data_IF_616580730574
#
_entry.id   IF_616580730574
#
_cell.length_a   1.000
_cell.length_b   1.000
_cell.length_c   1.000
_cell.angle_alpha   90.00
_cell.angle_beta   90.00
_cell.angle_gamma   90.00
#
_symmetry.space_group_name_H-M   'P 1'
#
loop_
_entity.id
_entity.type
_entity.pdbx_description
1 polymer ?
#
# COMPACT_ATOMS: atom_id res chain seq x y z
N UNK A 1 -2.09 -12.24 18.32
CA UNK A 1 -1.55 -11.78 18.96
C UNK A 1 -2.80 -10.42 19.22
N UNK A 2 -3.29 -10.25 20.51
CA UNK A 2 -4.54 -9.44 20.25
C UNK A 2 -3.76 -7.98 20.76
N UNK A 3 -4.32 -6.60 20.12
CA UNK A 3 -4.17 -5.37 20.54
C UNK A 3 -2.93 -5.24 21.79
N UNK A 4 -4.24 -5.35 22.71
CA UNK A 4 -4.20 -5.35 23.77
C UNK A 4 -2.96 -5.95 24.79
N UNK A 5 -2.47 -7.05 23.83
CA UNK A 5 -1.04 -7.83 24.50
C UNK A 5 -0.05 -7.08 24.10
N UNK A 6 -0.15 -5.99 22.75
CA UNK A 6 0.81 -4.84 22.29
C UNK A 6 1.70 -4.42 23.84
N UNK A 7 1.81 -4.65 24.44
CA UNK A 7 2.52 -3.54 25.58
C UNK A 7 3.89 -3.38 25.21
N UNK A 8 3.90 -2.30 25.06
CA UNK A 8 5.89 -1.70 25.03
C UNK A 8 5.96 -1.99 26.78
N UNK A 9 7.34 -2.34 26.59
CA UNK A 9 7.99 -1.92 27.88
C UNK A 9 9.37 -0.81 27.70
N UNK A 10 8.87 0.30 27.75
CA UNK A 10 9.97 1.74 28.04
C UNK A 10 10.95 1.89 28.71
N UNK A 11 10.71 1.38 29.89
CA UNK A 11 11.89 1.67 31.37
C UNK A 11 11.78 0.62 32.34
N UNK A 12 12.93 1.13 33.37
CA UNK A 12 12.71 0.15 34.81
C UNK A 12 13.31 0.75 35.98
N UNK A 13 13.88 2.19 35.13
CA UNK A 13 15.08 2.68 36.44
C UNK A 13 14.25 3.87 37.18
N UNK A 14 13.92 3.56 38.65
CA UNK A 14 13.04 4.65 39.32
C UNK A 14 13.66 5.85 38.61
N UNK A 15 12.83 7.17 39.37
CA UNK A 15 13.05 8.68 39.76
C UNK A 15 13.58 8.11 41.06
N UNK A 16 14.91 9.07 41.61
CA UNK A 16 15.13 9.19 42.90
C UNK A 16 14.25 10.55 43.36
N UNK A 17 13.25 10.03 43.57
CA UNK A 17 12.40 11.01 44.67
C UNK A 17 11.78 9.73 45.36
N UNK A 18 10.80 10.47 46.90
CA UNK A 18 10.11 9.40 47.41
C UNK A 18 8.79 10.09 47.08
N UNK A 19 8.30 9.20 45.88
CA UNK A 19 6.94 9.59 45.21
C UNK A 19 6.52 7.86 44.77
N UNK A 20 5.33 8.50 44.64
CA UNK A 20 4.84 6.96 44.03
C UNK A 20 4.83 6.83 41.84
N UNK A 21 4.72 5.92 41.27
CA UNK A 21 4.91 5.86 40.21
C UNK A 21 6.65 6.08 39.27
N UNK A 22 7.76 5.98 40.15
CA UNK A 22 9.01 6.68 40.57
C UNK A 22 9.47 6.28 38.64
N UNK A 23 9.31 5.16 38.48
CA UNK A 23 9.33 4.45 36.77
C UNK A 23 9.07 5.10 35.62
N UNK A 24 7.52 5.51 35.96
CA UNK A 24 6.86 6.85 34.66
C UNK A 24 7.56 8.09 35.11
N UNK A 25 7.85 8.69 36.37
CA UNK A 25 7.93 9.87 36.49
C UNK A 25 9.61 9.82 35.56
N UNK A 26 10.67 9.03 36.02
CA UNK A 26 12.22 8.95 35.12
C UNK A 26 11.33 8.91 33.50
N UNK A 27 10.64 8.04 32.80
CA UNK A 27 10.34 8.11 31.45
C UNK A 27 9.95 9.64 31.15
N UNK A 28 8.65 10.14 31.89
CA UNK A 28 8.27 11.42 31.46
C UNK A 28 9.65 12.37 31.12
N UNK A 29 10.48 12.19 32.86
CA UNK A 29 11.35 13.31 32.99
C UNK A 29 12.62 13.23 31.49
N UNK A 30 12.99 11.66 31.03
CA UNK A 30 13.56 12.17 29.88
C UNK A 30 12.81 12.24 28.53
N UNK A 31 11.66 12.15 28.50
CA UNK A 31 11.27 12.73 27.16
C UNK A 31 10.89 14.23 26.96
N UNK A 32 10.83 14.92 28.39
CA UNK A 32 10.69 16.36 29.06
C UNK A 32 12.21 16.45 28.49
N UNK A 33 13.31 16.20 28.94
CA UNK A 33 14.37 16.31 28.70
C UNK A 33 15.15 16.67 27.16
N UNK A 34 14.66 15.23 26.49
CA UNK A 34 15.30 15.02 24.91
C UNK A 34 14.63 15.85 24.26
N UNK A 35 13.40 16.22 24.73
CA UNK A 35 12.37 16.85 23.61
C UNK A 35 11.21 17.72 23.70
N UNK A 36 11.20 18.07 24.99
CA UNK A 36 10.31 19.09 25.41
C UNK A 36 8.78 18.21 26.05
N UNK A 37 9.06 17.48 25.97
CA UNK A 37 7.18 16.43 26.22
C UNK A 37 6.80 16.38 27.70
N UNK A 38 5.79 16.81 27.85
CA UNK A 38 5.07 16.58 28.78
C UNK A 38 4.04 15.42 28.98
N UNK A 39 3.50 15.15 30.00
CA UNK A 39 2.38 14.00 30.18
C UNK A 39 1.20 14.35 29.58
N UNK A 40 0.77 16.19 29.24
CA UNK A 40 -0.19 16.50 28.38
C UNK A 40 0.32 16.03 26.97
N UNK A 41 1.00 15.77 26.49
CA UNK A 41 1.28 15.96 25.29
C UNK A 41 1.09 14.42 24.87
N UNK A 42 1.11 13.63 25.53
CA UNK A 42 1.00 12.36 24.94
C UNK A 42 -0.37 11.90 25.08
N UNK A 43 -1.69 12.91 25.88
CA UNK A 43 -3.16 12.77 25.68
C UNK A 43 -3.35 12.64 24.11
N UNK A 44 -2.74 13.59 23.15
CA UNK A 44 -2.91 13.93 21.88
C UNK A 44 -2.08 13.51 20.93
N UNK A 45 -0.98 12.80 21.54
CA UNK A 45 0.42 12.22 20.32
C UNK A 45 -0.64 11.10 19.73
N UNK A 46 -0.13 11.00 18.23
CA UNK A 46 0.33 9.65 18.14
C UNK A 46 1.57 9.19 17.93
N UNK A 47 1.36 7.60 18.77
CA UNK A 47 2.71 6.71 18.64
C UNK A 47 2.22 5.76 17.85
N UNK A 48 3.49 5.27 17.07
CA UNK A 48 3.62 3.95 16.37
C UNK A 48 5.04 3.20 16.65
N UNK A 49 4.47 1.83 17.17
CA UNK A 49 5.75 0.52 17.44
C UNK A 49 6.09 0.40 16.29
N UNK A 50 6.99 0.34 15.98
CA UNK A 50 7.38 -0.19 14.38
C UNK A 50 9.02 -0.96 14.74
N UNK A 51 9.20 -1.98 14.03
CA UNK A 51 10.30 -2.86 14.38
C UNK A 51 11.62 -1.93 13.74
N UNK A 52 12.56 -2.35 14.53
CA UNK A 52 13.87 -1.74 14.55
C UNK A 52 14.79 -2.31 13.50
N UNK A 53 14.38 -2.90 13.24
CA UNK A 53 15.45 -4.00 12.33
C UNK A 53 15.49 -3.68 10.48
N UNK A 54 16.76 -3.73 10.90
CA UNK A 54 17.24 -2.87 9.01
C UNK A 54 16.44 -3.97 8.42
N UNK A 55 16.01 -3.24 6.99
CA UNK A 55 15.81 -4.39 6.01
C UNK A 55 17.12 -4.66 5.74
N UNK A 56 17.30 -5.96 4.70
CA UNK A 56 18.38 -6.99 4.18
C UNK A 56 17.65 -7.51 3.48
N UNK A 57 18.95 -7.85 2.61
CA UNK A 57 19.09 -8.98 1.37
C UNK A 57 18.88 -10.40 2.20
N UNK A 58 18.22 -11.33 1.44
CA UNK A 58 17.40 -12.00 2.24
C UNK A 58 17.89 -13.70 0.61
N UNK A 59 18.32 -14.97 1.46
CA UNK A 59 18.61 -16.58 0.50
C UNK A 59 20.05 -16.21 0.00
N UNK A 60 20.39 -17.27 -0.03
CA UNK A 60 21.74 -18.52 -0.48
C UNK A 60 22.25 -17.08 -1.63
N UNK A 61 21.78 -16.87 -2.62
CA UNK A 61 21.50 -16.10 -3.63
C UNK A 61 21.43 -14.48 -3.53
N UNK A 62 20.69 -14.05 -2.37
CA UNK A 62 20.47 -12.80 -2.12
C UNK A 62 19.20 -12.06 -3.04
N UNK A 63 18.59 -13.11 -4.11
CA UNK A 63 17.59 -12.25 -4.79
C UNK A 63 15.99 -12.03 -3.86
N UNK A 64 16.26 -12.25 -2.61
CA UNK A 64 14.75 -11.88 -2.13
C UNK A 64 15.37 -10.21 -1.39
N UNK A 65 14.12 -9.59 -0.66
CA UNK A 65 14.77 -8.80 0.48
C UNK A 65 13.50 -8.57 1.57
N UNK A 66 13.85 -8.54 2.93
CA UNK A 66 13.01 -8.79 4.06
C UNK A 66 13.36 -7.38 4.45
N UNK A 67 12.29 -7.03 5.17
CA UNK A 67 11.87 -5.92 6.18
C UNK A 67 10.85 -5.81 6.83
N UNK A 68 10.44 -4.72 7.36
CA UNK A 68 9.45 -4.10 8.05
C UNK A 68 8.42 -3.48 7.00
N UNK A 69 7.15 -3.96 6.86
CA UNK A 69 6.39 -2.95 5.98
C UNK A 69 6.71 -2.15 4.28
N UNK A 70 6.99 -3.96 4.08
CA UNK A 70 6.98 -3.78 2.60
C UNK A 70 5.90 -4.11 2.04
N UNK A 71 4.57 -4.02 2.69
CA UNK A 71 3.19 -3.54 2.30
C UNK A 71 3.04 -2.05 3.17
N UNK A 72 2.76 -1.12 2.23
CA UNK A 72 3.43 -1.00 1.32
C UNK A 72 4.19 -0.80 0.67
N UNK A 73 5.40 0.15 1.28
CA UNK A 73 6.10 1.06 0.82
C UNK A 73 7.13 0.37 -0.32
N UNK A 74 6.68 -0.82 -0.37
CA UNK A 74 7.89 -1.39 -1.86
C UNK A 74 6.62 -1.02 -2.94
N UNK A 75 5.19 -0.89 -3.49
CA UNK A 75 5.14 -0.06 -4.26
C UNK A 75 5.04 1.60 -4.11
N UNK A 76 5.08 1.81 -2.58
CA UNK A 76 4.85 3.33 -3.42
C UNK A 76 6.26 3.66 -3.91
N UNK A 77 7.57 3.23 -3.28
CA UNK A 77 8.70 3.21 -3.77
C UNK A 77 8.91 2.99 -5.52
N UNK A 78 8.19 1.80 -5.70
CA UNK A 78 8.17 1.95 -7.41
C UNK A 78 7.22 2.51 -8.26
N UNK A 79 6.26 2.98 -7.33
CA UNK A 79 5.33 3.89 -8.24
C UNK A 79 5.83 4.93 -8.22
N UNK A 80 6.30 5.98 -7.34
CA UNK A 80 7.02 7.32 -7.52
C UNK A 80 8.25 7.01 -8.04
N UNK A 81 8.74 6.26 -8.09
CA UNK A 81 10.21 5.87 -9.08
C UNK A 81 9.92 6.08 -10.39
N UNK A 82 9.21 5.43 -10.70
CA UNK A 82 8.67 5.56 -12.04
C UNK A 82 8.11 6.44 -12.61
N UNK A 83 7.26 6.89 -11.78
CA UNK A 83 6.45 8.27 -12.46
C UNK A 83 7.60 9.67 -12.51
N UNK A 84 8.53 9.54 -11.49
CA UNK A 84 9.47 10.23 -11.61
C UNK A 84 10.62 10.18 -12.74
N UNK A 85 10.74 9.03 -13.29
CA UNK A 85 11.47 9.16 -14.70
C UNK A 85 10.86 9.16 -15.69
N UNK A 86 9.35 9.76 -15.37
CA UNK A 86 8.39 9.86 -17.16
C UNK A 86 8.93 11.62 -17.77
N UNK A 87 9.56 11.60 -18.83
CA UNK A 87 9.64 12.31 -19.37
C UNK A 87 8.54 12.69 -20.07
N UNK A 88 8.39 14.18 -20.50
CA UNK A 88 7.21 14.28 -21.24
C UNK A 88 5.61 13.40 -21.57
N UNK A 89 5.17 13.31 -20.52
CA UNK A 89 3.63 12.66 -20.41
C UNK A 89 2.69 13.12 -21.25
N UNK A 90 2.25 11.85 -21.98
CA UNK A 90 0.98 12.33 -23.23
C UNK A 90 -0.34 12.91 -22.30
N UNK A 91 -0.06 12.41 -21.05
CA UNK A 91 -1.62 12.77 -20.46
C UNK A 91 -0.81 12.98 -19.31
N UNK A 92 -1.89 13.91 -17.99
CA UNK A 92 -1.70 13.75 -17.10
C UNK A 92 -1.57 12.81 -16.14
N UNK A 93 -0.20 12.50 -15.34
CA UNK A 93 0.30 11.41 -14.69
C UNK A 93 0.10 12.06 -13.12
N UNK A 94 -0.47 11.14 -12.29
CA UNK A 94 -0.26 11.24 -10.79
C UNK A 94 -0.54 10.23 -10.02
N UNK A 95 0.63 10.29 -9.13
CA UNK A 95 1.03 9.47 -8.14
C UNK A 95 0.54 9.46 -6.91
N UNK A 96 -0.87 9.27 -6.18
CA UNK A 96 -1.17 8.66 -5.32
C UNK A 96 -0.79 8.19 -4.23
N UNK A 97 -0.26 8.43 -3.18
CA UNK A 97 0.27 8.14 -1.67
C UNK A 97 -0.44 8.25 -0.65
N UNK A 98 -1.48 7.02 -0.58
CA UNK A 98 -2.35 7.37 0.49
C UNK A 98 -2.14 6.84 1.89
N UNK A 99 -3.08 7.45 2.78
CA UNK A 99 -2.62 7.02 4.46
C UNK A 99 -4.01 6.15 5.03
N UNK A 100 -3.50 5.27 5.96
CA UNK A 100 -4.68 4.59 6.63
C UNK A 100 -5.42 3.59 6.11
N UNK A 101 -5.30 3.24 4.65
CA UNK A 101 -5.58 2.02 3.65
C UNK A 101 -5.78 0.68 5.19
N UNK A 102 -4.56 0.01 5.92
CA UNK A 102 -4.79 -0.92 6.51
C UNK A 102 -6.12 -0.81 7.87
N UNK A 103 -6.27 0.53 8.08
CA UNK A 103 -7.68 0.46 8.74
C UNK A 103 -9.13 0.94 8.25
N UNK A 104 -8.68 0.76 6.68
CA UNK A 104 -10.27 0.64 6.16
C UNK A 104 -10.20 2.25 5.66
N UNK A 105 -8.88 2.99 5.32
CA UNK A 105 -9.20 4.36 4.46
C UNK A 105 -10.06 5.26 4.81
N UNK A 106 -10.08 5.48 6.04
CA UNK A 106 -11.35 6.44 6.54
C UNK A 106 -10.78 8.03 7.39
N UNK A 107 -11.35 8.62 7.66
CA UNK A 107 -10.86 9.79 8.01
C UNK A 107 -10.31 10.96 7.02
N UNK A 108 -10.16 12.13 7.35
CA UNK A 108 -9.83 13.00 6.77
C UNK A 108 -8.25 13.22 5.75
N UNK A 109 -7.72 11.87 5.53
CA UNK A 109 -6.73 11.83 5.40
C UNK A 109 -6.59 10.32 4.59
N UNK A 110 -7.63 9.52 4.79
CA UNK A 110 -7.65 8.35 4.11
C UNK A 110 -8.28 8.69 2.64
N UNK A 111 -8.44 7.49 1.48
CA UNK A 111 -8.63 7.30 0.26
C UNK A 111 -9.83 8.15 0.38
N UNK A 112 -10.91 7.42 1.42
CA UNK A 112 -12.51 7.63 1.37
C UNK A 112 -12.61 9.19 1.62
N UNK A 113 -11.58 10.00 2.03
CA UNK A 113 -12.03 11.36 1.92
C UNK A 113 -11.73 12.18 1.08
N UNK A 114 -12.91 13.64 1.12
CA UNK A 114 -12.52 14.09 -0.36
C UNK A 114 -11.80 14.88 -0.88
N UNK A 115 -10.69 14.53 0.18
CA UNK A 115 -9.20 15.50 -0.17
C UNK A 115 -8.62 15.51 -1.61
N UNK A 116 -8.82 14.38 -2.01
CA UNK A 116 -8.13 13.86 -3.71
C UNK A 116 -9.20 14.53 -4.51
N UNK A 117 -10.58 14.76 -4.34
CA UNK A 117 -11.24 15.26 -5.01
C UNK A 117 -11.17 16.63 -5.16
N UNK A 118 -11.18 17.20 -4.13
CA UNK A 118 -10.65 18.58 -3.59
C UNK A 118 -9.34 19.22 -4.39
N UNK A 119 -7.74 18.47 -4.42
CA UNK A 119 -7.18 18.62 -5.19
C UNK A 119 -7.08 18.29 -6.57
N UNK A 120 -7.49 17.57 -7.37
CA UNK A 120 -8.41 17.60 -8.65
C UNK A 120 -9.30 18.47 -9.01
N UNK A 121 -9.85 19.33 -8.59
CA UNK A 121 -11.38 19.97 -8.74
C UNK A 121 -10.22 21.75 -8.70
N UNK A 122 -9.30 21.46 -7.91
CA UNK A 122 -8.74 22.69 -8.06
C UNK A 122 -7.73 22.96 -8.75
N UNK A 123 -6.99 21.48 -9.23
CA UNK A 123 -5.84 22.08 -10.75
C UNK A 123 -7.16 22.12 -11.79
N UNK A 124 -8.30 21.56 -11.78
CA UNK A 124 -9.01 22.00 -12.57
C UNK A 124 -9.44 23.15 -12.61
N UNK A 125 -9.64 23.70 -11.76
CA UNK A 125 -10.44 25.14 -11.78
C UNK A 125 -8.68 25.81 -11.98
N UNK A 126 -8.05 25.87 -12.03
CA UNK A 126 -6.82 26.25 -12.08
C UNK A 126 -6.36 26.43 -13.93
N UNK A 127 -6.34 25.41 -14.44
CA UNK A 127 -6.44 25.38 -15.75
C UNK A 127 -7.43 25.99 -16.62
N UNK A 128 -8.88 26.83 -15.61
CA UNK A 128 -9.44 26.83 -16.81
C UNK A 128 -11.10 26.46 -16.63
N UNK A 129 -10.93 25.21 -16.00
CA UNK A 129 -12.28 24.65 -16.62
C UNK A 129 -13.67 24.90 -15.82
N UNK A 130 -14.39 25.48 -16.41
CA UNK A 130 -15.45 25.78 -15.33
C UNK A 130 -16.67 24.81 -16.18
N UNK A 131 -16.79 23.80 -16.76
CA UNK A 131 -17.99 23.06 -17.44
C UNK A 131 -18.61 22.12 -16.47
N UNK A 132 -19.99 22.17 -16.04
CA UNK A 132 -20.61 21.10 -15.30
C UNK A 132 -20.30 19.77 -15.06
N UNK A 133 -20.10 19.16 -14.62
CA UNK A 133 -19.64 17.80 -14.21
C UNK A 133 -18.17 17.75 -14.57
N UNK A 134 -17.52 18.34 -14.78
CA UNK A 134 -15.84 18.21 -15.60
C UNK A 134 -15.17 17.11 -14.67
N UNK A 135 -15.22 17.36 -13.13
CA UNK A 135 -14.73 16.18 -12.24
C UNK A 135 -14.64 14.88 -12.65
N UNK A 136 -16.08 14.82 -12.54
CA UNK A 136 -16.66 13.07 -12.36
C UNK A 136 -16.19 12.59 -14.42
N UNK A 137 -15.99 13.51 -14.86
CA UNK A 137 -15.54 13.35 -16.47
C UNK A 137 -14.44 12.94 -16.66
N UNK A 138 -13.30 13.90 -15.96
CA UNK A 138 -12.03 13.50 -15.81
C UNK A 138 -12.10 12.21 -15.08
N UNK A 139 -12.75 11.71 -14.06
CA UNK A 139 -12.70 10.40 -13.56
C UNK A 139 -13.04 9.76 -14.72
N UNK A 140 -13.94 9.40 -15.41
CA UNK A 140 -14.48 8.24 -16.08
C UNK A 140 -13.86 8.32 -16.98
N UNK A 141 -12.63 9.50 -17.60
CA UNK A 141 -11.62 9.17 -18.59
C UNK A 141 -10.21 8.54 -17.70
N UNK A 142 -10.33 8.19 -16.60
CA UNK A 142 -8.90 8.23 -16.25
C UNK A 142 -8.90 6.84 -15.84
N UNK A 143 -7.78 6.03 -15.61
CA UNK A 143 -6.79 4.65 -15.43
C UNK A 143 -6.00 4.98 -14.33
N UNK A 144 -6.22 3.73 -13.45
CA UNK A 144 -5.79 3.50 -12.46
C UNK A 144 -4.92 1.92 -12.11
N UNK A 145 -3.58 2.04 -11.59
CA UNK A 145 -3.21 0.85 -11.33
C UNK A 145 -3.18 1.05 -9.70
N UNK A 146 -4.15 0.41 -9.40
CA UNK A 146 -4.17 0.22 -7.39
C UNK A 146 -3.01 -0.05 -7.26
N UNK A 147 -1.74 -0.05 -7.09
CA UNK A 147 -0.50 -0.28 -6.51
C UNK A 147 -0.48 -1.02 -5.06
N UNK A 148 -0.96 -2.01 -4.56
CA UNK A 148 -0.78 -2.15 -3.38
C UNK A 148 -0.23 -3.52 -3.42
N UNK A 149 0.59 -4.48 -2.12
CA UNK A 149 1.20 -5.49 -2.73
C UNK A 149 0.03 -7.00 -2.52
N UNK A 150 0.75 -7.81 -3.53
CA UNK A 150 -0.16 -8.98 -3.32
C UNK A 150 0.12 -10.30 -2.07
N UNK A 151 -1.07 -11.17 -1.76
CA UNK A 151 0.03 -11.96 -1.30
C UNK A 151 0.61 -13.58 -2.21
N UNK A 152 1.72 -13.59 -1.62
CA UNK A 152 2.88 -14.39 -2.21
C UNK A 152 2.40 -16.16 -1.76
N UNK A 153 1.94 -17.04 -2.89
CA UNK A 153 1.97 -18.40 -1.84
C UNK A 153 3.37 -18.42 -0.98
N UNK A 154 2.49 -18.63 0.21
CA UNK A 154 3.43 -19.68 1.16
C UNK A 154 3.24 -21.01 1.40
N UNK A 155 3.70 -22.13 1.01
CA UNK A 155 3.88 -23.09 0.95
C UNK A 155 3.87 -23.80 2.38
N UNK A 156 4.19 -23.26 3.21
CA UNK A 156 3.40 -23.57 4.80
C UNK A 156 2.40 -23.51 5.29
N UNK A 157 1.61 -21.99 4.78
CA UNK A 157 0.51 -21.74 5.33
C UNK A 157 -0.37 -22.07 3.98
N UNK A 158 -0.72 -22.72 2.88
CA UNK A 158 -1.15 -22.84 1.82
C UNK A 158 -2.67 -23.15 1.61
N UNK A 159 -3.26 -23.49 3.61
CA UNK A 159 -4.68 -23.34 3.44
C UNK A 159 -5.54 -21.83 3.56
N UNK A 160 -5.23 -21.00 3.37
CA UNK A 160 -5.55 -19.92 3.31
C UNK A 160 -5.39 -19.36 1.35
N UNK A 161 -4.76 -19.84 0.69
CA UNK A 161 -4.87 -19.88 -0.66
C UNK A 161 -5.20 -20.36 -1.48
N UNK A 162 -5.68 -20.20 -3.07
CA UNK A 162 -5.95 -21.54 -3.99
C UNK A 162 -4.82 -20.80 -4.61
N UNK A 163 -4.47 -22.42 -5.22
CA UNK A 163 -2.95 -22.45 -5.85
C UNK A 163 -3.03 -21.92 -6.91
N UNK A 164 -4.10 -22.01 -7.78
CA UNK A 164 -4.32 -21.71 -9.06
C UNK A 164 -4.77 -20.26 -9.42
N UNK A 165 -4.99 -19.59 -8.14
CA UNK A 165 -4.87 -17.98 -8.76
C UNK A 165 -4.20 -17.46 -7.52
N UNK A 166 -3.37 -17.94 -7.19
CA UNK A 166 -2.00 -17.19 -6.00
C UNK A 166 -1.33 -16.21 -6.64
N UNK A 167 -0.61 -15.66 -6.48
CA UNK A 167 0.85 -14.94 -6.47
C UNK A 167 1.72 -15.72 -6.41
N UNK A 168 2.91 -15.89 -6.89
CA UNK A 168 4.01 -16.48 -6.18
C UNK A 168 4.94 -15.54 -6.38
N UNK A 169 6.23 -15.73 -5.67
CA UNK A 169 7.34 -14.68 -5.06
C UNK A 169 8.35 -14.93 -6.62
N UNK A 170 8.56 -14.33 -7.14
CA UNK A 170 10.03 -14.47 -8.28
C UNK A 170 9.35 -14.45 -9.50
N UNK A 171 7.99 -14.27 -9.60
CA UNK A 171 7.17 -14.74 -11.27
C UNK A 171 6.73 -13.12 -11.62
N UNK A 172 6.81 -12.06 -11.39
CA UNK A 172 6.66 -10.57 -11.63
C UNK A 172 5.39 -10.57 -10.74
N UNK A 173 5.03 -9.39 -11.17
CA UNK A 173 4.32 -8.41 -10.43
C UNK A 173 2.52 -9.37 -10.72
N UNK A 174 2.04 -9.00 -9.62
CA UNK A 174 0.38 -9.63 -9.67
C UNK A 174 -0.18 -8.66 -10.10
N UNK A 175 -1.24 -9.27 -11.25
CA UNK A 175 -2.67 -8.36 -12.00
C UNK A 175 -3.79 -9.28 -10.89
N UNK A 176 -4.69 -8.34 -10.34
CA UNK A 176 -5.63 -8.67 -9.54
C UNK A 176 -7.38 -8.30 -10.36
N UNK A 177 -7.92 -9.26 -11.33
CA UNK A 177 -8.90 -8.22 -11.38
C UNK A 177 -9.73 -8.46 -10.55
N UNK A 178 -9.73 -9.33 -9.61
CA UNK A 178 -11.35 -9.30 -8.65
C UNK A 178 -10.64 -9.36 -7.33
N UNK A 179 -10.58 -8.25 -6.11
CA UNK A 179 -9.99 -8.29 -5.07
C UNK A 179 -11.63 -8.17 -4.25
N UNK A 180 -11.25 -8.60 -3.15
CA UNK A 180 -12.39 -8.21 -1.89
C UNK A 180 -12.58 -9.34 -0.21
N UNK A 181 -12.60 -9.47 0.49
CA UNK A 181 -12.96 -9.50 1.49
C UNK A 181 -13.88 -10.63 2.12
N UNK A 182 -14.09 -11.90 1.72
CA UNK A 182 -14.38 -13.18 1.52
C UNK A 182 -15.74 -12.72 0.61
N UNK A 183 -15.41 -12.32 -0.80
CA UNK A 183 -15.95 -11.88 -2.16
C UNK A 183 -17.17 -11.18 -1.73
N UNK A 184 -17.10 -9.69 -0.84
CA UNK A 184 -18.25 -8.70 -0.99
C UNK A 184 -17.61 -8.09 -0.11
N UNK A 185 -16.46 -7.25 0.81
CA UNK A 185 -16.33 -6.43 1.34
C UNK A 185 -14.76 -5.94 0.64
N UNK A 186 -15.04 -4.25 0.64
CA UNK A 186 -14.08 -3.72 -0.43
C UNK A 186 -13.87 -4.07 -1.62
N UNK A 187 -14.74 -4.71 -2.37
CA UNK A 187 -14.45 -5.86 -3.16
C UNK A 187 -14.04 -4.73 -4.79
N UNK A 188 -13.33 -4.87 -5.31
CA UNK A 188 -13.54 -4.14 -6.99
C UNK A 188 -13.74 -5.38 -8.29
N UNK A 189 -14.08 -5.09 -9.22
CA UNK A 189 -13.91 -6.34 -10.49
C UNK A 189 -13.52 -5.35 -11.14
N UNK A 190 -12.34 -5.42 -11.85
CA UNK A 190 -11.45 -4.67 -12.99
C UNK A 190 -12.04 -5.12 -14.38
N UNK A 191 -12.86 -4.44 -15.17
CA UNK A 191 -13.42 -4.78 -16.53
C UNK A 191 -12.72 -5.49 -17.36
N UNK A 192 -12.91 -6.30 -18.24
CA UNK A 192 -11.95 -7.09 -18.93
C UNK A 192 -11.51 -6.32 -19.85
N UNK A 193 -11.89 -5.22 -20.59
CA UNK A 193 -11.23 -4.14 -21.51
C UNK A 193 -9.75 -3.64 -21.16
N UNK A 194 -10.19 -2.96 -19.87
CA UNK A 194 -9.35 -2.50 -19.26
C UNK A 194 -8.05 -3.79 -18.77
N UNK A 195 -8.12 -4.68 -18.41
CA UNK A 195 -7.48 -6.20 -17.86
C UNK A 195 -6.88 -6.33 -19.06
N UNK A 196 -7.08 -6.38 -20.33
CA UNK A 196 -6.87 -6.64 -21.89
C UNK A 196 -5.62 -5.49 -22.11
N UNK A 197 -6.01 -4.63 -22.17
CA UNK A 197 -4.96 -2.88 -22.07
C UNK A 197 -4.00 -2.87 -21.13
N UNK A 198 -3.92 -3.33 -20.01
CA UNK A 198 -3.11 -3.21 -19.25
C UNK A 198 -2.34 -4.75 -19.50
N UNK A 199 -2.46 -5.56 -19.81
CA UNK A 199 -1.76 -7.19 -20.11
C UNK A 199 -0.77 -6.98 -21.69
N UNK A 200 -1.80 -6.02 -22.40
CA UNK A 200 -1.39 -5.60 -23.64
C UNK A 200 0.37 -4.81 -23.51
N UNK A 201 0.17 -3.69 -22.60
CA UNK A 201 0.98 -2.86 -22.16
C UNK A 201 2.51 -3.84 -21.45
N UNK A 202 1.64 -4.61 -20.78
CA UNK A 202 2.96 -5.33 -20.30
C UNK A 202 3.72 -6.55 -21.47
N UNK A 203 3.26 -7.14 -22.20
CA UNK A 203 3.12 -7.76 -23.14
C UNK A 203 4.10 -6.77 -24.09
N UNK A 204 3.69 -5.97 -24.59
CA UNK A 204 4.77 -5.15 -25.58
C UNK A 204 5.79 -4.47 -24.75
N UNK A 205 5.71 -4.96 -23.40
CA UNK A 205 7.42 -3.77 -22.93
C UNK A 205 8.34 -4.53 -22.10
N UNK A 206 7.52 -6.11 -22.49
CA UNK A 206 8.19 -7.47 -21.84
C UNK A 206 8.22 -7.39 -20.12
N UNK A 207 7.58 -6.86 -20.00
CA UNK A 207 7.23 -7.16 -18.24
C UNK A 207 6.67 -8.26 -18.13
N UNK A 208 7.03 -8.90 -16.87
CA UNK A 208 6.77 -10.10 -16.03
C UNK A 208 5.77 -9.91 -15.54
N UNK A 209 4.14 -10.46 -15.20
CA UNK A 209 3.14 -10.57 -14.83
C UNK A 209 2.72 -11.89 -14.63
N UNK A 210 1.68 -11.78 -13.65
CA UNK A 210 0.86 -13.15 -13.25
C UNK A 210 -0.26 -12.93 -12.85
N UNK A 211 -1.04 -13.17 -13.39
CA UNK A 211 -3.19 -13.29 -13.24
C UNK A 211 -2.91 -13.81 -11.62
N UNK A 212 -3.83 -13.31 -10.87
CA UNK A 212 -4.02 -13.71 -9.01
C UNK A 212 -4.93 -12.97 -8.60
N UNK A 213 -5.33 -13.56 -7.57
CA UNK A 213 -6.10 -13.38 -6.38
C UNK A 213 -5.58 -13.10 -5.42
N UNK A 214 -6.24 -11.87 -4.18
CA UNK A 214 -6.12 -12.30 -2.59
C UNK A 214 -6.14 -13.04 -2.04
N UNK A 215 -5.37 -14.20 -1.70
CA UNK A 215 -6.08 -15.47 -0.66
C UNK A 215 -7.07 -15.94 -1.78
N UNK A 216 -7.46 -16.72 -0.84
CA UNK A 216 -9.24 -18.05 -0.99
C UNK A 216 -10.31 -17.21 -0.41
N UNK A 217 -11.35 -16.70 -1.81
CA UNK A 217 -12.18 -15.93 -1.81
C UNK A 217 -13.08 -16.23 -0.47
N UNK A 218 -13.63 -17.56 -0.30
CA UNK A 218 -14.32 -17.77 1.14
C UNK A 218 -14.14 -18.03 2.31
N UNK A 219 -12.55 -17.75 2.33
CA UNK A 219 -11.78 -18.02 3.68
C UNK A 219 -11.21 -16.51 4.69
N UNK A 220 -10.62 -16.18 3.29
CA UNK A 220 -9.76 -14.74 3.41
C UNK A 220 -10.19 -14.39 2.50
N UNK A 221 -9.14 -13.41 1.66
CA UNK A 221 -8.74 -12.30 0.61
C UNK A 221 -8.88 -11.02 1.42
N UNK A 222 -8.32 -9.96 0.66
CA UNK A 222 -8.49 -8.97 0.91
C UNK A 222 -8.80 -7.51 -0.02
N UNK A 223 -9.35 -6.44 0.82
CA UNK A 223 -10.01 -5.62 -0.02
C UNK A 223 -8.68 -4.91 -0.18
N UNK A 224 -8.84 -4.04 -1.19
CA UNK A 224 -7.59 -2.58 -1.29
C UNK A 224 -8.11 -1.21 -1.31
N UNK A 225 -7.93 -0.22 -1.96
CA UNK A 225 -8.01 0.93 -2.28
C UNK A 225 -9.04 0.92 -3.74
N UNK A 226 -8.68 0.12 -4.36
CA UNK A 226 -9.17 0.05 -5.73
C UNK A 226 -10.78 0.44 -5.58
N UNK A 227 -11.57 -0.38 -5.44
CA UNK A 227 -13.04 0.18 -5.11
C UNK A 227 -13.46 1.35 -5.35
N UNK A 228 -12.16 2.28 -4.18
CA UNK A 228 -13.10 4.00 -4.17
C UNK A 228 -12.96 5.10 -5.44
N UNK A 229 -11.89 4.45 -6.26
CA UNK A 229 -11.62 5.50 -7.87
C UNK A 229 -12.43 4.15 -8.52
N UNK A 230 -12.61 3.39 -8.42
CA UNK A 230 -13.51 2.39 -9.36
C UNK A 230 -15.22 2.95 -8.98
N UNK A 231 -15.52 3.30 -7.76
CA UNK A 231 -16.72 3.84 -7.72
C UNK A 231 -16.88 5.24 -8.44
N UNK A 232 -15.80 5.86 -8.44
CA UNK A 232 -16.27 7.15 -9.30
C UNK A 232 -15.96 6.97 -10.90
N UNK A 233 -16.15 6.20 -11.21
CA UNK A 233 -16.01 5.92 -12.77
C UNK A 233 -14.37 5.57 -13.04
N UNK A 234 -13.48 5.54 -12.73
CA UNK A 234 -12.23 5.46 -13.65
C UNK A 234 -12.33 3.78 -13.87
N UNK A 235 -11.46 3.33 -14.92
CA UNK A 235 -11.14 2.41 -15.05
C UNK A 235 -10.06 2.05 -14.07
N UNK A 236 -9.93 0.72 -13.25
CA UNK A 236 -9.06 0.40 -12.55
C UNK A 236 -8.76 -0.90 -11.98
N UNK A 237 -7.63 -1.19 -12.08
CA UNK A 237 -6.74 -2.66 -11.58
C UNK A 237 -5.91 -3.09 -10.24
N UNK A 238 -5.66 -3.54 -9.69
CA UNK A 238 -5.26 -4.25 -8.29
C UNK A 238 -3.47 -4.38 -9.18
N UNK A 239 -2.35 -4.00 -8.79
CA UNK A 239 -1.41 -4.15 -9.49
C UNK A 239 -0.11 -4.23 -8.55
N UNK A 240 0.29 -5.61 -8.12
CA UNK A 240 1.49 -5.16 -6.95
C UNK A 240 2.33 -6.28 -7.11
N UNK A 241 3.02 -5.82 -6.17
CA UNK A 241 4.32 -7.37 -5.76
C UNK A 241 3.76 -8.13 -4.47
N UNK A 242 4.21 -9.38 -5.20
CA UNK A 242 3.72 -10.58 -4.06
C UNK A 242 4.93 -10.65 -2.64
N UNK A 243 4.07 -10.78 -1.61
CA UNK A 243 4.92 -10.42 -0.72
C UNK A 243 4.96 -11.43 0.90
N UNK A 244 5.70 -12.33 0.94
CA UNK A 244 5.38 -13.18 1.95
C UNK A 244 5.05 -12.80 3.75
N UNK A 245 4.70 -13.33 4.55
CA UNK A 245 4.34 -13.23 5.60
C UNK A 245 3.89 -11.42 5.27
N UNK A 246 3.07 -11.15 5.06
CA UNK A 246 2.33 -9.85 4.81
C UNK A 246 1.46 -9.66 6.22
N UNK A 247 1.94 -7.64 6.43
CA UNK A 247 1.21 -7.78 8.25
C UNK A 247 2.44 -8.29 9.69
N UNK A 248 3.79 -9.27 9.30
CA UNK A 248 4.64 -9.40 10.03
C UNK A 248 5.33 -8.42 10.56
N UNK A 249 6.21 -8.57 11.12
CA UNK A 249 7.06 -7.80 11.57
C UNK A 249 8.41 -7.44 10.79
N UNK A 250 8.42 -8.53 9.82
CA UNK A 250 9.22 -8.43 8.80
C UNK A 250 9.07 -9.84 7.58
N UNK A 251 9.03 -8.70 6.57
CA UNK A 251 7.86 -9.43 5.44
C UNK A 251 9.19 -9.62 4.34
N UNK A 252 8.46 -10.47 2.88
CA UNK A 252 9.86 -10.58 2.45
C UNK A 252 9.51 -10.97 0.92
N UNK A 253 9.75 -10.05 -0.25
CA UNK A 253 9.58 -9.91 -1.47
C UNK A 253 10.93 -10.33 -2.03
N UNK A 254 10.37 -11.02 -3.49
CA UNK A 254 11.95 -11.06 -4.53
C UNK A 254 12.02 -9.42 -4.79
N UNK A 255 13.24 -9.44 -5.21
CA UNK A 255 13.68 -7.80 -6.08
C UNK A 255 13.77 -8.21 -7.34
N UNK A 256 13.12 -9.56 -7.87
CA UNK A 256 12.64 -9.23 -9.58
C UNK A 256 11.54 -8.93 -9.77
N UNK A 257 10.65 -9.41 -8.36
CA UNK A 257 9.12 -8.54 -8.78
C UNK A 257 9.33 -7.13 -8.27
N UNK A 258 9.94 -6.66 -7.60
CA UNK A 258 10.31 -5.18 -7.35
C UNK A 258 10.69 -4.76 -8.60
N UNK A 259 11.39 -5.03 -9.31
CA UNK A 259 12.04 -4.31 -10.62
C UNK A 259 10.84 -4.83 -11.43
N UNK A 260 10.21 -5.49 -11.79
CA UNK A 260 9.12 -5.81 -12.79
C UNK A 260 7.78 -5.16 -12.52
N UNK A 261 7.44 -4.45 -11.31
CA UNK A 261 6.87 -3.32 -10.82
C UNK A 261 7.41 -2.57 -11.25
N UNK A 262 8.47 -1.61 -10.97
CA UNK A 262 8.81 -0.46 -11.27
C UNK A 262 8.97 -0.17 -13.22
N UNK A 263 9.41 -1.24 -13.30
CA UNK A 263 9.45 -1.39 -14.86
C UNK A 263 7.65 -1.65 -15.71
N UNK A 264 6.41 -1.98 -14.78
CA UNK A 264 5.38 -2.22 -15.32
C UNK A 264 4.85 -0.89 -15.30
N UNK A 265 4.61 0.11 -13.99
CA UNK A 265 3.96 1.01 -13.55
C UNK A 265 4.97 2.08 -14.55
N UNK A 266 6.18 2.54 -15.26
CA UNK A 266 6.89 2.86 -16.07
C UNK A 266 6.12 2.64 -17.63
N UNK A 267 5.68 1.15 -17.95
CA UNK A 267 5.33 1.30 -18.91
C UNK A 267 3.95 1.86 -18.99
N UNK A 268 3.18 1.86 -17.95
CA UNK A 268 2.17 2.39 -17.71
C UNK A 268 1.77 3.87 -18.26
N UNK A 269 2.73 3.92 -17.43
CA UNK A 269 2.06 6.13 -17.39
C UNK A 269 2.70 6.49 -18.79
N UNK A 270 3.54 5.70 -19.68
CA UNK A 270 3.99 5.80 -21.15
C UNK A 270 2.58 5.57 -22.06
N UNK A 271 2.18 4.44 -21.55
CA UNK A 271 0.76 3.95 -22.61
C UNK A 271 -0.26 3.58 -22.70
N UNK A 272 -0.62 4.04 -21.46
CA UNK A 272 -1.67 4.08 -21.07
C UNK A 272 -3.56 4.93 -21.06
#
# INVERSE_FOLDING_TARGET
IDGEDLNLLIGSIPFDADISEKVKLNILNILNEKYGITEVDLLSSELELVPAMPCRSMGLDNSMVAGYGQDDKICVYTSLTALMNIENPQKTSICIISDKEEIGSMGNTGMESHVFDTFISEILNKLGGNKPNLLEKVFCNSKMLSADVDAGLDPIYSSVSERNNSSYIGRGIGLNKYTGARGKSGASDANAEFVAEVRRIFEENNIRYQIAELGKVDVGGGGTIAYILANKGMDVIDCGVPVLSMHSPYEVTSKLDLYEAYRGYEAFWKNA
#
